data_IF_540297113821
#
_entry.id   IF_540297113821
#
_cell.length_a   1.000
_cell.length_b   1.000
_cell.length_c   1.000
_cell.angle_alpha   90.00
_cell.angle_beta   90.00
_cell.angle_gamma   90.00
#
_symmetry.space_group_name_H-M   'P 1'
#
loop_
_entity.id
_entity.type
_entity.pdbx_description
1 polymer ?
#
# COMPACT_ATOMS: atom_id res chain seq x y z
N UNK A 1 -7.66 16.99 28.01
CA UNK A 1 -7.38 15.23 27.14
C UNK A 1 -7.50 15.86 25.50
N UNK A 2 -6.59 15.40 24.75
CA UNK A 2 -6.96 15.65 23.23
C UNK A 2 -7.81 14.85 22.35
N UNK A 3 -9.00 15.15 22.16
CA UNK A 3 -9.59 14.19 21.16
C UNK A 3 -9.17 14.23 20.04
N UNK A 4 -8.87 12.66 20.00
CA UNK A 4 -8.18 12.22 18.61
C UNK A 4 -9.45 12.16 17.77
N UNK A 5 -10.46 12.70 16.80
CA UNK A 5 -11.02 12.40 16.11
C UNK A 5 -10.36 11.45 14.96
N UNK A 6 -10.53 10.02 15.70
CA UNK A 6 -9.98 9.27 14.27
C UNK A 6 -11.24 9.27 13.06
N UNK A 7 -11.04 9.88 12.24
CA UNK A 7 -11.33 10.06 10.96
C UNK A 7 -12.27 8.92 10.48
N UNK A 8 -13.66 8.67 10.11
CA UNK A 8 -14.14 7.43 10.02
C UNK A 8 -13.02 7.26 8.86
N UNK A 9 -12.70 5.83 9.17
CA UNK A 9 -11.80 4.55 8.02
C UNK A 9 -12.40 4.68 6.18
N UNK A 10 -13.80 5.12 6.23
CA UNK A 10 -14.51 5.36 4.97
C UNK A 10 -14.17 6.21 3.95
N UNK A 11 -13.66 7.48 4.54
CA UNK A 11 -13.15 8.89 3.74
C UNK A 11 -12.00 8.59 2.88
N UNK A 12 -11.05 7.83 3.01
CA UNK A 12 -9.91 7.95 2.58
C UNK A 12 -9.74 7.41 0.74
N UNK A 13 -10.55 5.72 1.19
CA UNK A 13 -10.88 4.89 0.67
C UNK A 13 -10.67 5.38 -1.00
N UNK A 14 -11.97 6.26 -1.50
CA UNK A 14 -12.43 6.44 -2.21
C UNK A 14 -11.25 7.22 -3.22
N UNK A 15 -9.99 8.23 -2.72
CA UNK A 15 -9.56 8.67 -3.34
C UNK A 15 -8.30 7.92 -3.55
N UNK A 16 -7.50 6.79 -2.91
CA UNK A 16 -6.88 5.68 -3.09
C UNK A 16 -7.37 4.76 -4.36
N UNK A 17 -8.41 4.47 -4.62
CA UNK A 17 -9.43 4.09 -5.46
C UNK A 17 -8.93 4.71 -6.83
N UNK A 18 -8.98 5.74 -6.56
CA UNK A 18 -8.74 6.77 -7.79
C UNK A 18 -7.87 7.03 -8.05
N UNK A 19 -6.43 6.91 -7.39
CA UNK A 19 -5.08 6.78 -7.56
C UNK A 19 -4.43 5.51 -8.47
N UNK A 20 -5.34 4.19 -8.22
CA UNK A 20 -5.23 3.40 -8.52
C UNK A 20 -5.00 3.22 -10.01
N UNK A 21 -5.76 4.35 -10.80
CA UNK A 21 -6.36 4.31 -12.43
C UNK A 21 -5.00 5.28 -13.05
N UNK A 22 -4.12 5.92 -11.84
CA UNK A 22 -3.24 7.04 -12.23
C UNK A 22 -2.01 6.14 -12.27
N UNK A 23 -1.25 5.51 -13.07
CA UNK A 23 0.14 4.56 -12.93
C UNK A 23 1.32 5.45 -12.21
N UNK A 24 0.98 6.81 -11.30
CA UNK A 24 2.38 7.97 -11.23
C UNK A 24 1.90 7.56 -9.87
N UNK A 25 1.03 7.32 -9.36
CA UNK A 25 0.54 7.71 -7.43
C UNK A 25 1.23 5.79 -7.08
N UNK A 26 1.82 6.54 -5.52
CA UNK A 26 2.15 5.61 -4.76
C UNK A 26 1.03 4.41 -4.67
N UNK A 27 0.04 4.32 -4.51
CA UNK A 27 -0.69 2.87 -4.24
C UNK A 27 -0.56 2.42 -5.57
N UNK A 28 -0.72 3.10 -6.99
CA UNK A 28 -0.36 2.32 -8.44
C UNK A 28 1.03 1.39 -8.10
N UNK A 29 1.93 2.30 -8.17
CA UNK A 29 3.49 1.91 -8.15
C UNK A 29 3.68 0.77 -7.22
N UNK A 30 2.83 0.61 -6.35
CA UNK A 30 2.68 -0.27 -4.74
C UNK A 30 2.51 -1.46 -5.88
N UNK A 31 1.15 -1.64 -6.01
CA UNK A 31 0.37 -2.70 -6.75
C UNK A 31 0.97 -3.38 -8.09
N UNK A 32 1.33 -2.43 -8.63
CA UNK A 32 2.38 -3.02 -9.78
C UNK A 32 3.85 -3.91 -8.99
N UNK A 33 4.14 -3.43 -8.33
CA UNK A 33 5.65 -4.26 -7.85
C UNK A 33 5.08 -5.56 -7.29
N UNK A 34 4.16 -5.06 -5.85
CA UNK A 34 3.84 -6.62 -5.77
C UNK A 34 3.20 -7.83 -6.48
N UNK A 35 2.76 -6.59 -7.86
CA UNK A 35 1.87 -7.73 -8.82
C UNK A 35 2.92 -8.79 -9.45
N UNK A 36 3.76 -7.89 -9.80
CA UNK A 36 4.90 -8.72 -10.46
C UNK A 36 6.40 -9.14 -10.03
N UNK A 37 6.18 -9.27 -8.17
CA UNK A 37 6.81 -10.43 -7.21
C UNK A 37 6.21 -11.47 -7.34
N UNK A 38 4.73 -11.37 -7.19
CA UNK A 38 3.76 -12.40 -6.09
C UNK A 38 3.34 -12.43 -4.52
N UNK A 39 4.91 -12.37 -4.24
CA UNK A 39 4.93 -11.97 -2.86
C UNK A 39 5.95 -11.45 -2.46
N UNK A 40 6.15 -10.42 -1.23
CA UNK A 40 6.58 -9.79 -0.98
C UNK A 40 6.97 -9.18 0.36
N UNK A 41 7.86 -8.82 1.26
CA UNK A 41 8.13 -7.75 2.17
C UNK A 41 7.60 -6.73 2.46
N UNK A 42 7.71 -6.38 3.41
CA UNK A 42 7.13 -4.84 3.13
C UNK A 42 8.49 -3.56 3.54
N UNK A 43 9.54 -4.54 3.60
CA UNK A 43 10.97 -3.72 3.73
C UNK A 43 10.94 -3.93 2.21
N UNK A 44 10.78 -4.77 1.34
CA UNK A 44 11.33 -5.00 -0.02
C UNK A 44 9.80 -3.67 -0.92
N UNK A 45 9.33 -3.42 -0.68
CA UNK A 45 8.16 -2.52 -0.89
C UNK A 45 8.70 -1.37 -1.07
N UNK A 46 9.13 -0.44 0.20
CA UNK A 46 9.50 0.07 0.89
C UNK A 46 10.94 0.71 -0.25
N UNK A 47 11.81 0.01 -0.26
CA UNK A 47 13.39 -0.26 -0.78
C UNK A 47 12.65 0.38 -2.40
N UNK A 48 12.20 -0.45 -2.97
CA UNK A 48 11.57 -0.32 -4.17
C UNK A 48 10.78 1.17 -4.83
N UNK A 49 9.71 1.68 -4.02
CA UNK A 49 9.39 3.25 -3.79
C UNK A 49 10.32 4.09 -3.62
N UNK A 50 11.26 3.75 -2.81
CA UNK A 50 12.13 4.78 -2.34
C UNK A 50 13.54 5.11 -3.53
N UNK A 51 13.88 3.68 -4.27
CA UNK A 51 15.19 3.59 -4.90
C UNK A 51 14.63 4.33 -6.17
N UNK A 52 13.33 3.51 -6.58
CA UNK A 52 12.85 4.29 -8.11
C UNK A 52 12.12 5.32 -8.29
N UNK A 53 11.66 5.87 -7.29
CA UNK A 53 10.85 6.62 -7.14
C UNK A 53 11.18 7.51 -6.05
N UNK A 54 11.66 7.91 -5.28
CA UNK A 54 12.34 8.81 -4.52
C UNK A 54 11.47 8.94 -3.08
N UNK A 55 10.69 8.11 -2.82
CA UNK A 55 9.45 8.31 -1.53
C UNK A 55 10.45 8.02 0.02
N UNK A 56 9.98 8.80 0.67
CA UNK A 56 10.79 8.51 2.16
C UNK A 56 10.58 7.56 2.60
N UNK A 57 11.31 6.57 2.78
CA UNK A 57 10.95 5.36 3.57
C UNK A 57 10.16 5.32 5.02
N UNK A 58 9.80 6.41 5.71
CA UNK A 58 9.20 6.68 6.81
C UNK A 58 7.73 7.51 6.65
N UNK A 59 7.58 7.84 5.07
CA UNK A 59 6.19 8.26 4.58
C UNK A 59 4.74 8.01 4.96
N UNK A 60 4.13 8.35 5.91
CA UNK A 60 2.87 7.96 6.33
C UNK A 60 1.57 7.71 4.84
N UNK A 61 2.16 8.11 3.83
CA UNK A 61 1.57 7.94 2.40
C UNK A 61 1.36 6.37 2.13
N UNK A 62 2.60 5.80 2.85
CA UNK A 62 3.46 4.40 2.13
C UNK A 62 2.28 3.46 2.72
N UNK A 63 2.28 3.88 4.31
CA UNK A 63 1.11 2.70 5.10
C UNK A 63 -0.02 2.86 4.62
N UNK A 64 -0.60 3.97 4.43
CA UNK A 64 -1.87 4.61 4.31
C UNK A 64 -2.46 3.45 2.29
N UNK A 65 -1.76 3.44 1.89
CA UNK A 65 -1.93 3.43 0.48
C UNK A 65 -1.48 1.41 0.58
N UNK A 66 -0.44 0.96 0.99
CA UNK A 66 -0.68 -0.33 1.59
C UNK A 66 -1.81 -0.70 2.24
N UNK A 67 -2.18 -0.15 3.54
CA UNK A 67 -3.92 -0.24 3.78
C UNK A 67 -4.75 -0.51 3.20
N UNK A 68 -4.85 0.92 2.07
CA UNK A 68 -5.71 1.00 0.81
C UNK A 68 -6.28 -0.35 0.01
N UNK A 69 -5.07 -0.89 -0.10
CA UNK A 69 -4.70 -2.22 -0.94
C UNK A 69 -5.20 -3.43 -0.53
N UNK A 70 -4.98 -3.98 1.03
CA UNK A 70 -5.18 -4.27 1.41
C UNK A 70 -6.84 -4.50 1.60
N UNK A 71 -7.15 -3.07 2.17
CA UNK A 71 -9.19 -2.79 2.52
C UNK A 71 -9.89 -3.35 0.92
N UNK A 72 -9.00 -2.87 -0.33
CA UNK A 72 -9.30 -3.18 -1.49
C UNK A 72 -9.54 -4.43 -2.22
N UNK A 73 -9.38 -5.31 -1.06
CA UNK A 73 -8.60 -7.08 -1.43
C UNK A 73 -7.70 -7.54 -2.71
N UNK A 74 -7.08 -6.50 -2.77
CA UNK A 74 -5.76 -6.38 -4.18
C UNK A 74 -4.64 -7.48 -3.57
N UNK A 75 -4.47 -6.73 -1.86
CA UNK A 75 -3.35 -8.21 -1.19
C UNK A 75 -3.82 -8.16 -0.09
N UNK A 76 -3.38 -9.29 0.28
CA UNK A 76 -3.20 -9.83 1.88
C UNK A 76 -1.71 -9.31 2.61
N UNK A 77 -1.80 -9.41 3.64
CA UNK A 77 -1.40 -8.73 4.66
C UNK A 77 -0.87 -9.96 5.34
N UNK A 78 0.26 -10.74 5.85
CA UNK A 78 0.61 -11.63 6.93
C UNK A 78 2.02 -11.32 7.99
N UNK A 79 1.35 -10.80 9.19
CA UNK A 79 2.63 -10.91 9.87
C UNK A 79 2.77 -9.22 10.10
N UNK A 80 3.69 -8.45 11.32
CA UNK A 80 3.71 -7.15 11.52
C UNK A 80 5.14 -6.18 11.02
N UNK A 81 5.38 -5.68 11.58
CA UNK A 81 6.98 -4.25 10.55
C UNK A 81 7.03 -4.32 9.51
N UNK A 82 8.29 -4.65 9.03
CA UNK A 82 9.27 -4.20 8.34
C UNK A 82 9.18 -6.24 7.38
N UNK A 83 9.22 -7.06 8.01
CA UNK A 83 9.32 -8.41 7.70
C UNK A 83 7.82 -9.30 7.18
N UNK A 84 6.63 -8.18 7.90
CA UNK A 84 5.09 -8.68 7.09
C UNK A 84 5.14 -8.83 5.38
N UNK A 85 4.33 -10.12 5.21
CA UNK A 85 4.34 -10.80 4.20
C UNK A 85 3.12 -10.04 3.21
N UNK A 86 3.68 -9.62 2.29
CA UNK A 86 2.35 -9.07 1.34
C UNK A 86 2.23 -9.68 0.16
N UNK A 87 0.90 -10.44 -0.23
CA UNK A 87 1.11 -11.10 -1.15
C UNK A 87 -0.10 -10.63 -2.51
N UNK A 88 -0.04 -10.52 -3.64
CA UNK A 88 -0.91 -10.46 -4.14
C UNK A 88 -2.01 -11.17 -4.55
N UNK A 89 -3.48 -10.66 -4.69
CA UNK A 89 -4.34 -11.50 -4.34
C UNK A 89 -5.56 -11.30 -5.54
N UNK A 90 -5.42 -10.35 -6.59
CA UNK A 90 -6.00 -9.86 -7.67
C UNK A 90 -6.58 -11.29 -8.24
N UNK A 91 -7.69 -10.72 -9.17
CA UNK A 91 -8.28 -11.83 -9.79
C UNK A 91 -7.29 -12.81 -10.79
N UNK A 92 -7.64 -13.95 -10.52
CA UNK A 92 -6.70 -14.98 -11.38
C UNK A 92 -7.62 -15.14 -13.11
N UNK A 93 -6.90 -14.31 -13.96
CA UNK A 93 -7.39 -14.00 -15.64
C UNK A 93 -6.87 -15.78 -15.78
#
# INVERSE_FOLDING_TARGET
MRNVTRQPIDGYLPSYQGMLNNPNTAPSRMLAYIKSKGTVTWFEVKQYLHETYDYELTSGSMGASLKALETLGLVTINGQGDDKIITYVGPKR
#
